data_IF_325787507251
#
_entry.id   IF_325787507251
#
_cell.length_a   1.000
_cell.length_b   1.000
_cell.length_c   1.000
_cell.angle_alpha   90.00
_cell.angle_beta   90.00
_cell.angle_gamma   90.00
#
_symmetry.space_group_name_H-M   'P 1'
#
loop_
_entity.id
_entity.type
_entity.pdbx_description
1 polymer ?
#
# COMPACT_ATOMS: atom_id res chain seq x y z
N UNK A 1 1.78 -19.25 9.89
CA UNK A 1 2.89 -18.84 10.11
C UNK A 1 3.72 -18.10 8.97
N UNK A 2 4.40 -16.93 9.63
CA UNK A 2 5.14 -15.87 9.01
C UNK A 2 6.22 -16.25 8.99
N UNK A 3 7.15 -16.65 7.93
CA UNK A 3 8.37 -17.28 7.28
C UNK A 3 9.24 -15.70 6.73
N UNK A 4 10.59 -15.67 7.13
CA UNK A 4 11.35 -14.50 6.92
C UNK A 4 12.57 -15.25 6.06
N UNK A 5 13.08 -14.40 5.24
CA UNK A 5 14.60 -14.62 4.62
C UNK A 5 15.24 -13.38 4.40
N UNK A 6 16.66 -13.52 4.82
CA UNK A 6 17.69 -12.38 4.45
C UNK A 6 18.05 -13.01 3.31
N UNK A 7 18.29 -11.55 1.93
CA UNK A 7 19.16 -12.02 1.24
C UNK A 7 19.24 -13.56 0.40
N UNK A 8 17.73 -13.67 0.39
CA UNK A 8 17.40 -15.28 -0.35
C UNK A 8 17.22 -16.80 0.88
N UNK A 9 18.66 -16.21 1.57
CA UNK A 9 18.34 -17.45 2.88
C UNK A 9 17.45 -16.98 4.18
N UNK A 10 16.80 -18.40 4.86
CA UNK A 10 16.02 -18.14 6.07
C UNK A 10 16.55 -17.25 7.20
N UNK A 11 16.30 -16.49 7.18
CA UNK A 11 16.37 -15.06 8.59
C UNK A 11 17.42 -15.93 9.51
N UNK A 12 18.39 -14.86 10.17
CA UNK A 12 18.76 -15.34 11.34
C UNK A 12 17.68 -14.79 12.54
N UNK A 13 18.43 -14.29 13.61
CA UNK A 13 17.97 -13.22 14.57
C UNK A 13 18.90 -12.33 14.49
N UNK A 14 20.00 -12.77 14.15
CA UNK A 14 21.44 -11.43 13.76
C UNK A 14 20.64 -10.49 12.61
N UNK A 15 19.97 -11.38 11.98
CA UNK A 15 19.63 -10.42 10.88
C UNK A 15 18.17 -9.81 11.05
N UNK A 16 17.47 -9.44 12.09
CA UNK A 16 16.18 -8.96 12.57
C UNK A 16 16.26 -8.39 13.30
N UNK A 17 17.31 -8.53 14.51
CA UNK A 17 18.13 -7.55 15.66
C UNK A 17 17.87 -6.18 15.15
N UNK A 18 18.44 -5.56 14.03
CA UNK A 18 18.75 -4.40 13.93
C UNK A 18 17.24 -3.38 13.41
N UNK A 19 16.41 -4.07 12.40
CA UNK A 19 15.39 -3.84 11.93
C UNK A 19 13.92 -4.10 13.16
N UNK A 20 14.09 -4.80 13.88
CA UNK A 20 13.24 -4.62 15.19
C UNK A 20 13.48 -3.47 16.11
N UNK A 21 15.38 -3.61 16.45
CA UNK A 21 15.70 -2.22 17.93
C UNK A 21 15.52 -0.96 16.95
N UNK A 22 15.55 -0.43 15.90
CA UNK A 22 15.64 0.73 14.94
C UNK A 22 14.77 1.22 14.52
N UNK A 23 14.02 -0.02 13.76
CA UNK A 23 12.78 0.89 12.60
C UNK A 23 13.48 1.51 11.35
N UNK A 24 14.78 1.23 11.13
CA UNK A 24 15.77 1.98 10.26
C UNK A 24 15.28 1.38 8.69
N UNK A 25 14.32 1.39 8.30
CA UNK A 25 14.46 0.82 6.66
C UNK A 25 12.82 1.20 5.99
N UNK A 26 12.70 0.92 4.72
CA UNK A 26 11.65 0.47 3.86
C UNK A 26 11.11 -0.47 3.60
N UNK A 27 9.61 -0.51 3.24
CA UNK A 27 9.50 -1.55 2.59
C UNK A 27 7.77 -1.59 1.33
N UNK A 28 7.90 -2.66 0.91
CA UNK A 28 6.88 -2.77 0.04
C UNK A 28 5.96 -4.20 0.62
N UNK A 29 4.73 -3.97 0.35
CA UNK A 29 3.63 -4.88 0.48
C UNK A 29 2.81 -5.34 -0.57
N UNK A 30 2.56 -6.67 -1.13
CA UNK A 30 1.57 -6.95 -2.12
C UNK A 30 1.23 -8.59 -1.86
N UNK A 31 0.05 -8.98 -2.76
CA UNK A 31 -0.69 -9.94 -2.80
C UNK A 31 0.10 -11.16 -3.93
N UNK A 32 0.86 -12.17 -3.86
CA UNK A 32 1.05 -12.89 -4.66
C UNK A 32 -0.32 -14.10 -4.63
N UNK A 33 -0.96 -14.04 -5.97
CA UNK A 33 -1.44 -15.23 -6.53
C UNK A 33 -0.59 -15.89 -7.46
N UNK A 34 -0.57 -17.21 -7.91
CA UNK A 34 -0.24 -18.09 -8.71
C UNK A 34 0.94 -17.01 -9.32
N UNK A 35 1.90 -17.32 -8.41
CA UNK A 35 3.49 -16.46 -8.86
C UNK A 35 3.15 -15.38 -9.72
N UNK A 36 1.84 -14.83 -9.47
CA UNK A 36 1.95 -13.50 -10.10
C UNK A 36 1.64 -12.41 -9.48
N UNK A 37 2.02 -10.85 -9.41
CA UNK A 37 2.03 -9.56 -8.66
C UNK A 37 1.29 -8.77 -9.72
N UNK A 38 0.44 -8.03 -9.39
CA UNK A 38 -0.35 -6.82 -10.14
C UNK A 38 0.86 -5.13 -9.91
N UNK A 39 1.34 -4.89 -10.70
CA UNK A 39 2.23 -4.05 -10.55
C UNK A 39 3.26 -3.91 -10.04
N UNK A 40 4.15 -5.14 -10.03
CA UNK A 40 5.22 -5.68 -9.53
C UNK A 40 6.37 -4.84 -10.08
N UNK A 41 6.53 -4.67 -11.16
CA UNK A 41 7.25 -3.33 -11.41
C UNK A 41 7.19 -1.93 -10.66
N UNK A 42 6.07 -1.70 -10.42
CA UNK A 42 6.12 -0.88 -9.13
C UNK A 42 5.94 -0.24 -7.75
N UNK A 43 5.92 -2.12 -7.40
CA UNK A 43 6.93 -2.60 -5.78
C UNK A 43 8.43 -2.01 -6.37
N UNK A 44 8.99 -2.96 -7.21
CA UNK A 44 10.53 -2.90 -7.52
C UNK A 44 11.10 -1.13 -7.43
N UNK A 45 10.48 -0.56 -8.51
CA UNK A 45 10.65 0.88 -8.61
C UNK A 45 10.92 1.25 -7.37
N UNK A 46 9.49 1.39 -6.52
CA UNK A 46 9.16 2.09 -5.03
C UNK A 46 10.52 1.76 -3.96
N UNK A 47 11.04 0.33 -4.02
CA UNK A 47 12.60 -0.06 -3.42
C UNK A 47 13.57 0.59 -3.56
N UNK A 48 13.48 0.69 -4.93
CA UNK A 48 15.03 1.37 -5.04
C UNK A 48 14.92 3.16 -5.03
N UNK A 49 14.11 3.71 -5.53
CA UNK A 49 13.37 4.76 -5.44
C UNK A 49 13.41 5.60 -3.51
N UNK A 50 13.38 4.90 -2.64
CA UNK A 50 13.26 4.53 -1.02
C UNK A 50 14.78 4.31 -0.75
N UNK A 51 15.64 3.71 -1.44
CA UNK A 51 16.87 3.04 -0.89
C UNK A 51 17.92 3.94 -1.31
N UNK A 52 17.71 4.99 -2.73
CA UNK A 52 18.55 6.07 -3.40
C UNK A 52 18.11 7.18 -2.40
N UNK A 53 16.98 7.92 -1.69
CA UNK A 53 16.72 9.05 -0.88
C UNK A 53 17.28 8.49 0.12
N UNK A 54 17.04 7.51 1.34
CA UNK A 54 17.37 6.89 2.60
C UNK A 54 18.55 6.80 2.72
N UNK A 55 19.86 5.85 1.63
CA UNK A 55 20.55 5.20 1.71
C UNK A 55 21.55 5.74 1.02
N UNK A 56 21.05 6.39 0.01
CA UNK A 56 22.62 6.56 -1.39
C UNK A 56 22.93 5.74 -1.88
N UNK A 57 21.63 4.78 -2.15
CA UNK A 57 22.65 3.68 -2.62
C UNK A 57 21.48 2.71 -3.93
N UNK A 58 21.79 2.48 -5.14
CA UNK A 58 20.58 2.01 -5.62
C UNK A 58 20.58 0.42 -5.74
N UNK A 59 19.02 0.13 -5.52
CA UNK A 59 18.47 -1.25 -5.29
C UNK A 59 18.51 -1.93 -6.49
N UNK A 60 19.11 -2.99 -7.45
CA UNK A 60 18.95 -3.68 -8.15
C UNK A 60 17.70 -4.81 -8.42
N UNK A 61 16.52 -4.55 -8.99
CA UNK A 61 15.42 -5.22 -9.15
C UNK A 61 15.95 -6.77 -9.02
N UNK A 62 16.84 -6.97 -10.09
CA UNK A 62 17.30 -8.58 -10.07
C UNK A 62 17.91 -8.89 -8.49
N UNK A 63 17.96 -8.49 -7.37
CA UNK A 63 18.48 -8.75 -6.35
C UNK A 63 17.32 -8.63 -5.40
N UNK A 64 16.25 -8.04 -5.41
CA UNK A 64 15.12 -8.10 -4.85
C UNK A 64 14.18 -9.32 -5.50
N UNK A 65 14.58 -9.63 -6.70
CA UNK A 65 13.35 -10.80 -7.22
C UNK A 65 14.19 -12.15 -7.16
N UNK A 66 15.56 -12.18 -7.25
CA UNK A 66 16.31 -13.16 -6.85
C UNK A 66 16.11 -13.52 -5.12
N UNK A 67 16.07 -12.88 -4.39
CA UNK A 67 15.22 -13.16 -2.85
C UNK A 67 14.44 -14.02 -2.41
N UNK A 68 13.14 -12.89 -3.71
CA UNK A 68 11.84 -13.10 -3.85
C UNK A 68 11.99 -14.60 -3.90
N UNK A 69 12.35 -14.87 -4.84
CA UNK A 69 12.27 -16.37 -5.86
C UNK A 69 12.93 -17.51 -5.03
N UNK A 70 13.93 -17.14 -4.50
CA UNK A 70 14.95 -18.29 -3.31
C UNK A 70 13.58 -18.13 -2.37
N UNK A 71 13.13 -17.14 -1.71
CA UNK A 71 12.03 -17.46 -0.49
C UNK A 71 11.04 -18.13 -0.41
N UNK A 72 10.34 -17.68 -2.07
CA UNK A 72 8.93 -18.96 -2.32
C UNK A 72 9.14 -20.24 -2.78
N UNK A 73 10.21 -20.63 -3.22
CA UNK A 73 10.84 -22.10 -3.40
C UNK A 73 11.27 -22.70 -2.54
N UNK A 74 12.32 -21.84 -1.41
CA UNK A 74 12.45 -22.79 -0.37
C UNK A 74 10.90 -23.01 0.75
N UNK A 75 9.63 -22.64 0.39
CA UNK A 75 8.87 -23.11 0.79
C UNK A 75 7.74 -23.55 0.06
N UNK A 76 8.04 -24.03 -1.31
CA UNK A 76 6.90 -24.61 -2.29
C UNK A 76 5.40 -23.72 -3.01
N UNK A 77 5.60 -22.14 -2.38
CA UNK A 77 4.06 -21.47 -2.32
C UNK A 77 4.07 -20.85 -3.47
N UNK A 78 2.92 -20.56 -3.94
CA UNK A 78 2.61 -19.88 -4.92
C UNK A 78 1.57 -19.17 -4.51
N UNK A 79 1.10 -18.88 -3.74
CA UNK A 79 0.38 -18.02 -3.36
C UNK A 79 0.83 -17.27 -1.50
N UNK A 80 0.91 -16.20 -1.18
CA UNK A 80 1.43 -15.44 -0.22
C UNK A 80 0.95 -14.07 0.18
N UNK A 81 0.40 -13.55 1.19
CA UNK A 81 0.83 -11.98 1.23
C UNK A 81 2.41 -12.00 1.56
N UNK A 82 3.15 -10.85 1.02
CA UNK A 82 4.59 -10.99 0.90
C UNK A 82 4.88 -9.15 1.19
N UNK A 83 5.59 -9.37 2.33
CA UNK A 83 6.21 -8.01 2.63
C UNK A 83 7.68 -8.08 2.16
N UNK A 84 8.38 -7.24 1.33
CA UNK A 84 9.95 -7.14 1.05
C UNK A 84 10.26 -5.99 2.15
N UNK A 85 10.57 -5.65 3.06
CA UNK A 85 11.64 -4.71 4.10
C UNK A 85 12.83 -4.27 3.44
N UNK A 86 13.87 -3.42 3.30
CA UNK A 86 15.06 -2.94 2.74
C UNK A 86 15.60 -2.16 4.28
N UNK A 87 16.92 -2.87 4.68
CA UNK A 87 17.40 -1.88 5.64
C UNK A 87 18.79 -1.72 5.44
N UNK A 88 19.74 -0.98 6.16
CA UNK A 88 21.15 -0.96 6.23
C UNK A 88 21.65 -2.38 6.72
N UNK A 89 22.41 -2.89 5.62
CA UNK A 89 23.08 -4.11 5.96
C UNK A 89 24.66 -3.87 6.67
N UNK A 90 25.05 -5.11 6.90
CA UNK A 90 26.56 -5.25 8.06
C UNK A 90 27.64 -4.47 7.41
N UNK A 91 27.81 -4.45 6.16
CA UNK A 91 28.75 -4.09 5.43
C UNK A 91 28.32 -2.24 4.78
N UNK A 92 30.01 -1.58 5.05
CA UNK A 92 29.81 0.24 4.35
C UNK A 92 28.85 -0.28 3.28
N UNK A 93 27.93 0.77 3.04
CA UNK A 93 26.96 1.04 1.94
C UNK A 93 26.24 -0.21 1.98
N UNK A 94 26.11 -1.33 2.20
CA UNK A 94 25.40 -2.28 2.05
C UNK A 94 23.62 -2.05 2.28
N UNK A 95 23.01 -2.85 1.75
CA UNK A 95 21.79 -3.06 1.78
C UNK A 95 21.34 -4.57 1.97
N UNK A 96 20.50 -5.19 3.20
CA UNK A 96 19.75 -6.17 3.46
C UNK A 96 18.25 -6.39 2.53
N UNK A 97 18.11 -7.28 1.80
CA UNK A 97 16.54 -7.61 1.58
C UNK A 97 15.95 -8.72 2.54
N UNK A 98 14.81 -8.45 3.50
CA UNK A 98 13.97 -8.99 4.04
C UNK A 98 12.80 -9.61 3.60
N UNK A 99 12.62 -10.67 2.67
CA UNK A 99 11.46 -11.07 2.57
C UNK A 99 10.38 -11.77 3.42
N UNK A 100 9.42 -11.46 3.78
CA UNK A 100 8.68 -12.18 4.99
C UNK A 100 7.32 -11.86 3.82
N UNK A 101 7.23 -13.73 3.59
CA UNK A 101 5.49 -14.04 3.52
C UNK A 101 4.78 -14.80 4.70
N UNK A 102 3.93 -14.95 4.37
CA UNK A 102 2.41 -15.12 4.96
C UNK A 102 1.67 -15.67 4.81
N UNK A 103 0.41 -16.40 4.86
CA UNK A 103 -0.45 -16.73 4.22
C UNK A 103 -1.09 -15.89 3.35
N UNK A 104 -2.05 -16.02 2.04
CA UNK A 104 -2.70 -14.85 1.58
C UNK A 104 -3.88 -14.30 2.19
N UNK A 105 -3.90 -12.67 2.21
CA UNK A 105 -4.94 -12.09 2.52
C UNK A 105 -5.88 -11.86 2.16
N UNK A 106 -7.28 -11.57 2.04
CA UNK A 106 -8.41 -11.31 1.60
C UNK A 106 -8.45 -10.27 1.85
N UNK A 107 -9.04 -8.77 1.38
CA UNK A 107 -9.80 -7.83 1.55
C UNK A 107 -10.85 -7.84 2.12
N UNK A 108 -10.94 -7.41 3.37
CA UNK A 108 -12.45 -7.35 4.23
C UNK A 108 -13.20 -6.20 2.90
N UNK A 109 -14.74 -6.80 3.20
CA UNK A 109 -15.56 -6.40 2.25
C UNK A 109 -17.23 -5.49 2.93
N UNK A 110 -16.74 -5.48 4.01
CA UNK A 110 -17.39 -4.82 4.97
C UNK A 110 -17.07 -3.03 4.59
N UNK A 111 -18.10 -1.97 4.40
CA UNK A 111 -17.86 -0.79 4.12
C UNK A 111 -17.45 -0.16 4.88
N UNK A 112 -16.23 0.88 5.32
CA UNK A 112 -15.28 1.28 6.22
C UNK A 112 -16.36 3.01 7.15
N UNK A 113 -16.52 2.91 8.19
CA UNK A 113 -16.42 3.76 9.02
C UNK A 113 -15.38 4.73 9.47
N UNK A 114 -14.99 5.65 8.78
CA UNK A 114 -13.62 6.52 9.46
C UNK A 114 -14.07 7.69 10.32
N UNK A 115 -12.39 7.92 10.77
CA UNK A 115 -12.76 9.42 11.70
C UNK A 115 -11.71 10.19 10.86
N UNK A 116 -11.70 11.67 11.09
CA UNK A 116 -10.47 12.23 10.11
C UNK A 116 -9.69 12.84 11.44
N UNK A 117 -8.97 12.81 11.42
CA UNK A 117 -7.38 13.39 12.20
C UNK A 117 -6.74 14.05 11.40
N UNK A 118 -6.22 15.17 12.00
CA UNK A 118 -5.18 15.93 11.44
C UNK A 118 -4.16 15.17 11.92
N UNK A 119 -3.47 14.81 10.96
CA UNK A 119 -2.12 13.72 10.85
C UNK A 119 -1.05 13.91 9.80
N UNK A 120 0.25 14.47 9.25
CA UNK A 120 0.73 14.20 8.21
C UNK A 120 1.89 13.70 8.76
N UNK A 121 2.14 12.40 7.57
CA UNK A 121 3.76 11.79 7.52
C UNK A 121 4.75 11.98 7.56
N UNK A 122 5.37 12.31 8.19
CA UNK A 122 7.20 12.78 7.65
C UNK A 122 7.61 11.63 6.53
N UNK A 123 8.08 12.46 5.55
CA UNK A 123 8.71 11.35 4.43
C UNK A 123 7.64 10.90 3.63
N UNK A 124 6.18 11.55 3.24
CA UNK A 124 5.17 11.16 3.00
C UNK A 124 4.66 10.03 2.06
N UNK A 125 6.00 10.08 1.18
CA UNK A 125 6.41 9.92 -0.37
C UNK A 125 7.47 8.26 -0.10
N UNK A 126 7.56 8.14 1.54
CA UNK A 126 8.57 7.18 1.34
C UNK A 126 7.73 6.16 2.53
N UNK A 127 7.81 4.62 2.09
CA UNK A 127 6.69 3.86 2.92
C UNK A 127 8.26 3.36 4.06
N UNK A 128 8.17 4.09 4.62
CA UNK A 128 9.75 3.87 5.72
C UNK A 128 9.10 2.81 6.72
N UNK A 129 10.22 2.41 7.72
CA UNK A 129 9.10 1.06 8.63
C UNK A 129 8.80 1.78 10.17
N UNK A 130 8.70 3.26 10.07
CA UNK A 130 8.44 3.85 11.43
C UNK A 130 6.83 3.76 11.34
N UNK A 131 6.12 2.74 11.00
CA UNK A 131 4.73 2.86 11.09
C UNK A 131 3.73 3.13 12.62
N UNK A 132 4.44 3.57 13.55
CA UNK A 132 3.61 3.71 14.52
C UNK A 132 2.92 4.36 14.66
N UNK A 133 3.23 5.73 13.97
CA UNK A 133 1.90 6.83 14.55
C UNK A 133 0.88 6.31 13.54
N UNK A 134 0.67 5.56 12.48
CA UNK A 134 -0.17 5.02 11.85
C UNK A 134 -0.88 4.47 12.47
N UNK A 135 -0.63 3.39 12.76
CA UNK A 135 -1.13 2.11 13.89
C UNK A 135 -1.41 2.67 15.35
N UNK A 136 -1.39 4.13 15.91
CA UNK A 136 -1.78 4.61 17.34
C UNK A 136 -3.03 4.99 16.57
N UNK A 137 -2.75 5.72 15.22
CA UNK A 137 -4.24 6.65 15.16
C UNK A 137 -5.54 5.89 14.90
N UNK A 138 -5.16 4.65 13.86
CA UNK A 138 -6.15 3.53 13.54
C UNK A 138 -6.42 2.69 14.79
N UNK A 139 -5.48 2.67 16.26
CA UNK A 139 -6.02 1.91 17.48
C UNK A 139 -7.10 3.13 17.73
N UNK A 140 -6.61 4.57 18.26
CA UNK A 140 -7.72 5.38 18.45
C UNK A 140 -8.61 5.78 17.69
N UNK A 141 -8.86 5.41 16.48
CA UNK A 141 -10.10 5.61 15.67
C UNK A 141 -10.88 4.66 15.87
N UNK A 142 -10.35 3.38 15.92
CA UNK A 142 -11.38 1.75 16.73
C UNK A 142 -11.62 2.04 18.00
N UNK A 143 -11.25 2.84 19.13
CA UNK A 143 -11.29 2.95 20.41
C UNK A 143 -12.67 4.12 20.53
N UNK A 144 -12.28 5.32 19.22
CA UNK A 144 -13.97 5.92 19.49
C UNK A 144 -15.04 5.21 18.57
N UNK A 145 -15.02 4.36 17.97
CA UNK A 145 -16.22 3.27 17.14
C UNK A 145 -16.09 3.65 15.77
N UNK A 146 -15.38 3.84 15.77
CA UNK A 146 -14.52 3.97 13.64
C UNK A 146 -13.92 2.77 13.89
N UNK A 147 -13.81 2.47 11.99
CA UNK A 147 -13.13 1.12 11.74
C UNK A 147 -11.46 1.35 11.38
N UNK A 148 -11.44 2.59 11.06
CA UNK A 148 -9.80 3.21 10.84
C UNK A 148 -9.61 5.12 10.58
N UNK A 149 -8.46 5.79 10.75
CA UNK A 149 -8.94 6.83 10.70
C UNK A 149 -8.67 7.44 9.20
N UNK A 150 -8.98 8.34 8.84
CA UNK A 150 -8.61 9.30 7.88
C UNK A 150 -7.72 10.47 8.35
N UNK A 151 -6.45 10.43 7.27
CA UNK A 151 -5.70 11.66 7.51
C UNK A 151 -6.23 12.99 6.54
N UNK A 152 -6.26 14.31 7.66
CA UNK A 152 -6.19 15.57 6.93
C UNK A 152 -4.87 16.23 7.44
N UNK A 153 -4.48 17.23 6.34
CA UNK A 153 -3.55 18.44 6.69
C UNK A 153 -4.16 19.56 8.14
N UNK A 154 -2.78 20.06 8.36
CA UNK A 154 -3.30 21.61 8.83
C UNK A 154 -4.21 22.20 8.46
N UNK A 155 -4.21 22.18 7.23
CA UNK A 155 -5.33 22.97 6.51
C UNK A 155 -6.94 22.38 6.53
N UNK A 156 -6.83 21.38 7.26
CA UNK A 156 -8.44 20.44 6.98
C UNK A 156 -8.27 19.66 5.78
N UNK A 157 -7.27 19.37 4.39
CA UNK A 157 -7.57 18.81 3.48
C UNK A 157 -7.40 17.18 3.59
N UNK A 158 -8.44 16.31 3.00
CA UNK A 158 -7.87 15.14 3.07
C UNK A 158 -6.82 14.32 2.07
N UNK A 159 -5.85 13.51 2.65
CA UNK A 159 -4.62 13.02 1.99
C UNK A 159 -4.88 11.71 2.28
N UNK A 160 -4.60 11.05 3.09
CA UNK A 160 -4.73 8.99 2.81
C UNK A 160 -5.08 8.48 4.28
N UNK A 161 -5.22 7.15 4.47
CA UNK A 161 -5.48 6.66 5.40
C UNK A 161 -4.47 6.18 6.14
N UNK A 162 -4.64 5.19 7.05
CA UNK A 162 -3.66 4.94 8.08
C UNK A 162 -2.30 3.94 7.16
N UNK A 163 -3.27 3.07 6.54
CA UNK A 163 -2.27 2.43 5.53
C UNK A 163 -2.78 2.13 3.93
N UNK A 164 -3.63 3.11 3.29
CA UNK A 164 -4.52 3.16 2.50
C UNK A 164 -4.77 4.37 1.76
N UNK A 165 -4.69 4.64 0.57
CA UNK A 165 -5.20 5.58 -0.36
C UNK A 165 -6.72 5.54 -0.27
N UNK A 166 -7.19 6.98 -0.89
CA UNK A 166 -8.73 6.75 -1.21
C UNK A 166 -9.15 7.52 -2.65
N UNK A 167 -10.00 7.02 -3.50
CA UNK A 167 -10.56 7.76 -4.05
C UNK A 167 -12.20 8.10 -3.84
N UNK A 168 -12.46 9.00 -4.23
CA UNK A 168 -13.97 9.61 -4.44
C UNK A 168 -14.80 9.27 -5.61
N UNK A 169 -15.93 8.97 -5.47
CA UNK A 169 -16.51 8.66 -7.03
C UNK A 169 -17.90 9.37 -7.31
N UNK A 170 -18.51 11.07 -7.79
CA UNK A 170 -19.22 11.55 -8.17
C UNK A 170 -20.47 10.58 -9.08
N UNK A 171 -20.45 9.52 -9.55
CA UNK A 171 -21.32 9.12 -10.22
C UNK A 171 -21.09 9.34 -11.86
N UNK A 172 -19.91 10.06 -12.66
CA UNK A 172 -19.18 10.55 -13.57
C UNK A 172 -17.46 10.30 -13.58
N UNK A 173 -17.27 10.76 -12.20
CA UNK A 173 -15.69 11.08 -12.10
C UNK A 173 -14.92 10.80 -11.45
N UNK A 174 -13.58 9.57 -11.10
CA UNK A 174 -13.26 9.65 -9.83
C UNK A 174 -12.26 10.68 -9.25
N UNK A 175 -11.87 10.97 -8.38
CA UNK A 175 -11.87 12.15 -7.30
C UNK A 175 -10.55 11.52 -6.64
N UNK A 176 -9.31 11.77 -6.83
CA UNK A 176 -7.82 11.72 -6.01
C UNK A 176 -7.45 12.74 -5.27
N UNK A 177 -7.44 13.11 -3.89
CA UNK A 177 -7.18 13.73 -3.09
C UNK A 177 -5.71 14.36 -3.63
N UNK A 178 -5.33 15.58 -3.37
CA UNK A 178 -4.24 16.70 -3.61
C UNK A 178 -3.72 16.30 -2.14
N UNK A 179 -2.65 16.06 -2.02
CA UNK A 179 -2.10 16.35 -0.56
C UNK A 179 -0.63 15.27 -0.53
N UNK A 180 0.35 15.24 0.13
CA UNK A 180 1.65 14.73 0.62
C UNK A 180 1.17 13.77 1.42
N UNK A 181 0.86 12.23 0.08
CA UNK A 181 0.59 10.45 0.52
C UNK A 181 1.48 10.28 -0.15
N UNK A 182 1.65 9.18 0.27
CA UNK A 182 2.14 7.89 -0.10
C UNK A 182 1.45 7.32 -1.13
N UNK A 183 1.68 7.65 -2.09
CA UNK A 183 1.57 6.96 -3.53
C UNK A 183 0.94 5.79 -3.98
N UNK A 184 0.05 4.67 -3.55
CA UNK A 184 -0.05 3.39 -3.47
C UNK A 184 0.02 2.89 -4.84
N UNK A 185 0.86 1.70 -4.70
CA UNK A 185 0.58 1.04 -5.93
C UNK A 185 -0.69 0.57 -6.74
N UNK A 186 -1.55 0.26 -5.78
CA UNK A 186 -2.94 -0.15 -5.98
C UNK A 186 -3.92 0.91 -6.54
N UNK A 187 -3.29 2.35 -6.08
CA UNK A 187 -3.82 3.50 -6.44
C UNK A 187 -3.26 3.78 -7.85
N UNK A 188 -2.34 3.87 -8.26
CA UNK A 188 -1.45 3.89 -9.71
C UNK A 188 -2.03 3.19 -10.35
N UNK A 189 -2.11 1.57 -9.87
CA UNK A 189 -2.48 1.02 -11.10
C UNK A 189 -4.72 1.05 -11.11
N UNK A 190 -5.45 1.74 -10.43
CA UNK A 190 -6.72 1.70 -10.69
C UNK A 190 -6.53 3.43 -11.65
N UNK A 191 -5.31 4.28 -10.84
CA UNK A 191 -5.32 5.52 -12.20
C UNK A 191 -4.95 4.98 -13.62
N UNK A 192 -4.36 3.77 -13.95
CA UNK A 192 -3.96 3.62 -14.98
C UNK A 192 -5.27 2.56 -15.68
N UNK A 193 -5.95 1.67 -14.91
CA UNK A 193 -6.80 0.98 -15.15
C UNK A 193 -8.03 2.30 -16.07
N UNK A 194 -8.39 3.31 -15.13
CA UNK A 194 -9.38 4.15 -15.23
C UNK A 194 -9.31 4.82 -16.67
N UNK A 195 -8.05 5.02 -16.59
CA UNK A 195 -7.49 5.90 -18.19
C UNK A 195 -7.74 4.68 -19.30
N UNK A 196 -7.83 3.56 -19.10
CA UNK A 196 -7.26 2.71 -20.13
C UNK A 196 -9.01 2.18 -20.48
N UNK A 197 -10.02 2.58 -19.04
CA UNK A 197 -11.42 2.59 -19.51
C UNK A 197 -12.40 3.78 -19.93
N UNK A 198 -11.32 4.99 -19.83
CA UNK A 198 -11.89 6.06 -20.46
C UNK A 198 -12.64 6.54 -19.77
N UNK A 199 -12.52 6.19 -18.28
CA UNK A 199 -13.49 6.84 -16.86
C UNK A 199 -12.52 8.60 -16.70
N UNK A 200 -13.69 9.50 -16.66
CA UNK A 200 -12.79 10.59 -16.25
C UNK A 200 -12.02 11.04 -14.47
N UNK A 201 -10.66 11.37 -14.00
CA UNK A 201 -10.40 11.41 -13.67
C UNK A 201 -9.93 12.85 -13.10
N UNK A 202 -9.69 13.16 -12.01
CA UNK A 202 -9.28 14.39 -11.23
C UNK A 202 -8.42 14.56 -10.00
N UNK A 203 -7.76 15.20 -9.98
CA UNK A 203 -6.80 14.96 -8.98
C UNK A 203 -7.32 16.66 -7.97
N UNK A 204 -7.65 16.76 -6.74
CA UNK A 204 -7.94 18.28 -5.95
C UNK A 204 -8.05 18.27 -5.06
N UNK A 205 -7.61 18.96 -4.50
CA UNK A 205 -7.88 19.41 -2.49
C UNK A 205 -9.53 18.91 -2.30
N UNK A 206 -9.72 17.93 -1.62
CA UNK A 206 -10.82 17.36 -0.58
C UNK A 206 -11.06 17.81 0.51
N UNK A 207 -11.92 17.97 1.09
CA UNK A 207 -11.96 18.06 2.72
C UNK A 207 -13.15 17.18 3.08
N UNK A 208 -13.28 16.62 4.49
CA UNK A 208 -14.00 15.34 4.95
C UNK A 208 -15.67 16.29 4.98
N UNK A 209 -15.66 17.41 4.65
CA UNK A 209 -17.52 17.95 4.72
C UNK A 209 -18.04 17.65 2.75
N UNK A 210 -17.58 17.42 2.32
CA UNK A 210 -17.43 16.60 0.76
C UNK A 210 -17.63 15.78 1.03
N UNK A 211 -17.14 14.80 1.78
CA UNK A 211 -17.29 13.39 1.84
C UNK A 211 -18.66 12.76 2.39
N UNK A 212 -19.51 13.15 1.94
CA UNK A 212 -21.31 12.64 2.31
C UNK A 212 -22.03 12.45 1.14
N UNK A 213 -23.06 12.16 0.84
CA UNK A 213 -23.85 11.76 -0.02
C UNK A 213 -24.55 13.11 -0.86
N UNK A 214 -24.70 12.82 -2.44
CA UNK A 214 -24.44 11.66 -3.05
C UNK A 214 -22.99 10.79 -3.40
N UNK A 215 -22.03 11.55 -2.63
CA UNK A 215 -20.41 10.96 -2.72
C UNK A 215 -20.78 9.86 -2.54
N UNK A 216 -19.95 9.10 -3.60
CA UNK A 216 -18.91 7.44 -2.68
C UNK A 216 -18.08 7.46 -2.47
N UNK A 217 -17.21 6.88 -1.85
CA UNK A 217 -15.78 6.67 -1.71
C UNK A 217 -15.26 5.52 -1.72
N UNK A 218 -13.86 4.86 -1.81
CA UNK A 218 -13.39 3.73 -1.85
C UNK A 218 -11.86 3.67 -1.23
N UNK A 219 -11.68 3.06 -0.22
CA UNK A 219 -10.15 2.87 0.19
C UNK A 219 -9.60 1.94 -0.48
N UNK A 220 -8.53 1.93 -1.02
CA UNK A 220 -7.72 1.08 -1.55
C UNK A 220 -5.74 0.76 -0.90
N UNK A 221 -5.45 -0.51 -0.85
CA UNK A 221 -4.26 -0.74 -0.92
C UNK A 221 -3.85 -2.10 -1.61
N UNK A 222 -2.74 -3.03 -0.98
CA UNK A 222 -2.08 -3.50 -2.08
C UNK A 222 -3.06 -5.10 -1.61
N UNK A 223 -3.74 -5.22 -0.39
CA UNK A 223 -4.36 -6.26 -0.18
C UNK A 223 -5.99 -6.16 -1.08
N UNK A 224 -6.51 -4.88 -0.98
CA UNK A 224 -7.69 -4.31 -2.05
C UNK A 224 -8.14 -3.39 -1.74
N UNK A 225 -9.66 -3.65 -2.30
CA UNK A 225 -10.27 -1.63 -2.01
C UNK A 225 -11.80 -2.56 -1.28
N UNK A 226 -12.10 -1.49 -0.61
CA UNK A 226 -12.88 -1.72 0.26
C UNK A 226 -13.98 -0.20 0.23
N UNK A 227 -15.31 -0.08 0.10
CA UNK A 227 -16.39 0.82 0.12
C UNK A 227 -16.05 1.29 1.58
N UNK A 228 -16.17 3.00 1.55
CA UNK A 228 -16.13 4.07 2.65
C UNK A 228 -17.98 3.67 3.03
N UNK A 229 -18.53 3.73 3.83
CA UNK A 229 -19.34 4.20 4.56
C UNK A 229 -20.08 5.47 5.51
N UNK A 230 -19.24 6.23 6.20
CA UNK A 230 -18.91 7.07 6.58
C UNK A 230 -17.62 7.65 6.75
N UNK A 231 -17.82 9.38 7.40
CA UNK A 231 -17.29 10.44 7.28
C UNK A 231 -17.42 10.71 8.64
N UNK A 232 -16.66 10.60 9.66
CA UNK A 232 -17.37 11.64 11.15
C UNK A 232 -18.85 11.32 11.10
N UNK A 233 -19.34 9.82 11.11
CA UNK A 233 -20.67 10.46 11.52
C UNK A 233 -21.66 10.34 9.70
N UNK A 234 -21.22 11.18 9.26
CA UNK A 234 -21.67 11.86 7.71
C UNK A 234 -21.41 10.58 6.99
N UNK A 235 -22.83 10.03 6.47
CA UNK A 235 -23.05 9.10 5.33
C UNK A 235 -22.78 9.22 4.02
N UNK A 236 -21.74 7.88 3.64
CA UNK A 236 -21.64 7.98 1.65
C UNK A 236 -22.65 7.23 1.16
N UNK A 237 -22.77 7.79 -0.15
CA UNK A 237 -23.47 6.61 -1.05
C UNK A 237 -22.44 5.78 -0.96
N UNK A 238 -23.14 3.99 -1.12
CA UNK A 238 -22.67 2.87 -1.43
C UNK A 238 -23.30 2.88 -2.57
N UNK A 239 -22.69 3.50 -4.06
CA UNK A 239 -22.80 3.15 -5.27
C UNK A 239 -22.56 1.43 -5.77
N UNK A 240 -23.96 0.95 -5.95
CA UNK A 240 -23.27 -1.02 -6.31
C UNK A 240 -22.57 -0.87 -7.57
N UNK A 241 -22.59 0.22 -8.07
CA UNK A 241 -22.07 -0.14 -9.76
C UNK A 241 -20.34 0.56 -9.38
N UNK A 242 -19.68 0.73 -8.13
CA UNK A 242 -18.46 1.40 -7.82
C UNK A 242 -17.40 0.15 -8.12
N UNK A 243 -17.66 -1.09 -7.00
CA UNK A 243 -16.97 -1.98 -7.05
C UNK A 243 -16.61 -2.91 -8.16
N UNK A 244 -18.25 -2.65 -8.96
CA UNK A 244 -17.61 -3.69 -10.48
C UNK A 244 -16.39 -2.87 -11.50
N UNK A 245 -16.96 -1.43 -10.90
CA UNK A 245 -16.05 -0.13 -11.85
C UNK A 245 -14.41 -0.08 -11.25
N UNK A 246 -14.37 -0.64 -10.35
CA UNK A 246 -13.27 -0.91 -9.93
C UNK A 246 -12.11 -2.40 -9.89
N UNK A 247 -12.96 -3.12 -9.96
CA UNK A 247 -12.62 -4.43 -10.96
C UNK A 247 -12.04 -4.62 -12.07
N UNK A 248 -12.94 -3.69 -12.84
CA UNK A 248 -13.06 -3.68 -14.46
C UNK A 248 -11.20 -2.67 -14.45
N UNK A 249 -11.28 -1.47 -14.05
CA UNK A 249 -10.10 -0.89 -14.08
C UNK A 249 -9.02 -1.87 -13.53
N UNK A 250 -8.77 -2.36 -12.52
CA UNK A 250 -7.86 -3.47 -12.17
C UNK A 250 -7.46 -4.35 -13.11
N UNK A 251 -8.68 -5.19 -13.72
CA UNK A 251 -8.43 -6.56 -14.85
C UNK A 251 -7.57 -5.52 -15.65
N UNK A 252 -7.76 -4.36 -16.20
CA UNK A 252 -6.70 -3.88 -17.44
C UNK A 252 -5.64 -3.91 -16.97
N UNK A 253 -4.92 -3.98 -16.23
CA UNK A 253 -4.02 -4.16 -15.71
C UNK A 253 -3.10 -5.31 -15.38
N UNK A 254 -2.35 -6.50 -15.79
CA UNK A 254 -1.92 -7.75 -16.18
C UNK A 254 -1.14 -7.84 -15.34
N UNK A 255 -0.76 -9.16 -14.56
CA UNK A 255 0.37 -9.28 -12.85
C UNK A 255 1.28 -9.82 -13.89
N UNK A 256 1.99 -9.63 -13.55
CA UNK A 256 3.70 -9.99 -13.57
C UNK A 256 4.04 -11.23 -13.03
N UNK A 257 4.34 -11.95 -13.46
CA UNK A 257 5.21 -13.24 -13.50
C UNK A 257 6.40 -13.10 -12.38
N UNK A 258 6.47 -13.65 -11.30
CA UNK A 258 7.80 -13.67 -10.41
C UNK A 258 9.12 -14.28 -11.29
N UNK A 259 8.66 -15.31 -11.97
CA UNK A 259 9.61 -15.69 -12.66
C UNK A 259 9.78 -15.24 -13.91
N UNK A 260 9.50 -14.52 -14.40
CA UNK A 260 9.86 -13.67 -15.98
C UNK A 260 10.75 -12.75 -15.38
N UNK A 261 11.97 -12.36 -16.54
CA UNK A 261 13.10 -11.77 -16.73
C UNK A 261 12.67 -10.05 -15.98
N UNK A 262 13.19 -9.98 -15.33
CA UNK A 262 13.04 -7.82 -14.85
C UNK A 262 14.28 -7.93 -15.65
N UNK A 263 14.08 -6.47 -16.47
CA UNK A 263 14.74 -5.36 -16.99
C UNK A 263 15.82 -4.94 -16.21
#
# INVERSE_FOLDING_TARGET
>A
MTRVFCNGRPATVDDLAGPALRSDGHFTTFQLRDRAVHGLDLHLQRLDAASRVLFDTALPATRVMNGLRAALDAISTRDASVRITVVPGAGEGGLDVLVSLALPAEPDVAPMRLRSVVFQREFAAIKHAGTFPLFEHQRRARAAGADDALFVDAAGRVIEGSVWNLGLWDGTTIVWPQGDALRGTRERLLQAGFTALGVRQSTRPVVPGEMRAPTAAFACNARGQRMIASVDGHALALDPQLPALLAQALATQAPMAVDDPVG
#
